data_IF_487762901672
#
_entry.id   IF_487762901672
#
_cell.length_a   1.000
_cell.length_b   1.000
_cell.length_c   1.000
_cell.angle_alpha   90.00
_cell.angle_beta   90.00
_cell.angle_gamma   90.00
#
_symmetry.space_group_name_H-M   'P 1'
#
loop_
_entity.id
_entity.type
_entity.pdbx_description
1 polymer ?
#
# COMPACT_ATOMS: atom_id res chain seq x y z
N UNK A 1 3.63 48.94 23.92
CA UNK A 1 4.11 48.73 23.08
C UNK A 1 3.67 47.51 22.33
N UNK A 2 2.97 47.98 21.24
CA UNK A 2 1.91 46.64 20.58
C UNK A 2 2.77 45.92 19.67
N UNK A 3 3.12 44.39 20.80
CA UNK A 3 4.08 43.81 19.75
C UNK A 3 3.48 43.02 18.95
N UNK A 4 1.95 43.04 18.34
CA UNK A 4 1.20 42.49 17.71
C UNK A 4 1.43 42.60 16.06
N UNK A 5 1.81 43.32 15.85
CA UNK A 5 2.01 43.87 14.59
C UNK A 5 3.16 43.48 14.00
N UNK A 6 4.39 42.99 14.57
CA UNK A 6 5.37 42.49 14.34
C UNK A 6 5.18 40.81 13.71
N UNK A 7 3.94 40.61 14.64
CA UNK A 7 3.75 39.02 14.19
C UNK A 7 2.90 38.50 13.01
N UNK A 8 2.43 39.51 12.53
CA UNK A 8 1.81 39.10 11.38
C UNK A 8 3.02 38.98 9.78
N UNK A 9 3.56 39.35 9.35
CA UNK A 9 4.30 39.14 8.48
C UNK A 9 5.29 37.78 8.41
N UNK A 10 5.56 37.53 9.65
CA UNK A 10 6.27 36.17 10.25
C UNK A 10 4.86 35.40 9.87
N UNK A 11 4.10 35.57 10.42
CA UNK A 11 3.06 34.26 10.39
C UNK A 11 2.66 34.16 8.78
N UNK A 12 2.62 35.66 7.61
CA UNK A 12 1.98 35.69 6.14
C UNK A 12 3.60 34.62 5.31
N UNK A 13 4.09 35.17 6.32
CA UNK A 13 5.94 34.06 5.54
C UNK A 13 5.73 33.09 5.77
N UNK A 14 5.37 32.15 6.53
CA UNK A 14 5.35 30.86 6.96
C UNK A 14 4.67 30.54 6.44
N UNK A 15 2.80 30.77 6.76
CA UNK A 15 2.00 30.46 5.46
C UNK A 15 1.94 30.14 4.34
N UNK A 16 3.07 31.42 3.64
CA UNK A 16 3.61 31.21 1.99
C UNK A 16 4.65 30.09 2.00
N UNK A 17 5.62 29.98 2.62
CA UNK A 17 6.19 28.52 2.23
C UNK A 17 5.56 27.37 2.96
N UNK A 18 4.87 26.90 3.35
CA UNK A 18 3.65 25.99 3.38
C UNK A 18 2.76 25.69 2.45
N UNK A 19 2.34 26.91 2.08
CA UNK A 19 1.54 27.02 0.47
C UNK A 19 2.12 26.12 -0.73
N UNK A 20 3.69 26.73 -0.67
CA UNK A 20 4.15 26.98 -1.59
C UNK A 20 5.34 25.19 -1.57
N UNK A 21 5.43 25.04 -0.63
CA UNK A 21 5.88 23.76 -0.43
C UNK A 21 4.82 22.98 -0.43
N UNK A 22 3.61 22.38 -0.03
CA UNK A 22 2.18 22.10 -0.54
C UNK A 22 2.51 22.08 -2.22
N UNK A 23 2.07 22.92 -2.65
CA UNK A 23 1.71 23.05 -4.36
C UNK A 23 2.90 22.65 -4.85
N UNK A 24 4.30 22.64 -4.44
CA UNK A 24 5.20 21.87 -5.23
C UNK A 24 5.62 20.70 -5.12
N UNK A 25 4.61 19.88 -4.09
CA UNK A 25 4.86 18.38 -3.34
C UNK A 25 3.51 18.02 -4.63
N UNK A 26 2.19 18.55 -4.60
CA UNK A 26 1.18 18.03 -5.28
C UNK A 26 1.53 18.02 -6.88
N UNK A 27 2.60 19.23 -7.04
CA UNK A 27 2.70 19.39 -8.76
C UNK A 27 3.61 18.08 -8.97
N UNK A 28 4.35 17.53 -8.05
CA UNK A 28 5.31 16.75 -8.23
C UNK A 28 4.38 15.07 -8.46
N UNK A 29 3.11 14.85 -7.48
CA UNK A 29 2.39 13.82 -7.33
C UNK A 29 1.84 13.91 -8.94
N UNK A 30 1.04 15.04 -9.37
CA UNK A 30 0.18 15.18 -10.34
C UNK A 30 1.08 14.51 -11.56
N UNK A 31 2.72 15.13 -12.26
CA UNK A 31 3.45 14.75 -12.95
C UNK A 31 3.46 13.16 -12.80
N UNK A 32 3.96 12.53 -11.50
CA UNK A 32 4.03 10.82 -11.27
C UNK A 32 3.07 10.46 -11.62
N UNK A 33 1.61 10.97 -11.34
CA UNK A 33 0.22 10.14 -11.78
C UNK A 33 0.00 10.40 -13.51
N UNK A 34 0.50 11.31 -13.73
CA UNK A 34 0.14 11.46 -15.36
C UNK A 34 1.47 10.13 -16.05
N UNK A 35 3.15 10.66 -15.23
CA UNK A 35 3.68 9.49 -15.97
C UNK A 35 3.31 7.73 -15.61
N UNK A 36 2.20 7.17 -14.90
CA UNK A 36 1.81 6.39 -14.70
C UNK A 36 0.37 6.06 -15.83
N UNK A 37 -0.44 6.84 -15.83
CA UNK A 37 -1.71 6.84 -17.19
C UNK A 37 -0.72 6.73 -18.37
N UNK A 38 -0.06 6.77 -18.60
CA UNK A 38 0.85 6.68 -20.17
C UNK A 38 1.68 5.46 -19.87
N UNK A 39 2.13 5.27 -19.05
CA UNK A 39 2.62 3.56 -19.21
C UNK A 39 2.06 2.69 -19.62
N UNK A 40 3.12 1.52 -20.45
CA UNK A 40 2.32 0.27 -20.89
C UNK A 40 1.25 -0.20 -20.51
N UNK A 41 0.01 -0.43 -20.17
CA UNK A 41 -0.40 -1.23 -19.03
C UNK A 41 -0.10 -2.63 -19.00
N UNK A 42 -0.11 -3.48 -17.91
CA UNK A 42 -0.28 -4.57 -17.55
C UNK A 42 -1.11 -5.27 -17.17
N UNK A 43 -1.78 -6.30 -17.98
CA UNK A 43 -3.06 -6.98 -17.87
C UNK A 43 -3.32 -7.53 -16.36
N UNK A 44 -4.42 -7.87 -16.39
CA UNK A 44 -4.60 -8.08 -14.67
C UNK A 44 -4.04 -10.01 -14.80
N UNK A 45 -3.80 -10.53 -16.41
CA UNK A 45 -3.54 -12.12 -16.10
C UNK A 45 -1.91 -12.00 -16.50
N UNK A 46 -1.36 -11.07 -17.00
CA UNK A 46 -0.11 -10.69 -17.25
C UNK A 46 0.97 -10.50 -15.99
N UNK A 47 0.24 -10.06 -15.04
CA UNK A 47 0.13 -9.48 -13.59
C UNK A 47 0.42 -10.64 -12.67
N UNK A 48 -0.65 -11.54 -12.84
CA UNK A 48 -1.11 -12.92 -12.01
C UNK A 48 -0.09 -13.84 -12.28
N UNK A 49 0.03 -14.30 -13.54
CA UNK A 49 1.01 -14.96 -13.87
C UNK A 49 2.39 -14.47 -13.71
N UNK A 50 2.75 -13.03 -13.81
CA UNK A 50 4.37 -12.48 -12.54
C UNK A 50 4.06 -13.01 -12.00
N UNK A 51 3.84 -13.46 -10.63
CA UNK A 51 3.48 -13.93 -9.62
C UNK A 51 3.55 -15.27 -9.37
N UNK A 52 3.22 -15.71 -10.55
CA UNK A 52 3.32 -17.79 -10.39
C UNK A 52 2.13 -17.69 -9.61
N UNK A 53 1.15 -17.12 -9.87
CA UNK A 53 -0.49 -17.59 -9.18
C UNK A 53 -1.25 -18.22 -10.70
N UNK A 54 -1.90 -19.16 -9.90
CA UNK A 54 -2.83 -20.09 -10.94
C UNK A 54 -3.82 -19.04 -11.42
N UNK A 55 -3.99 -18.65 -12.63
CA UNK A 55 -5.33 -18.21 -13.25
C UNK A 55 -6.69 -18.56 -12.24
N UNK A 56 -7.74 -18.26 -12.38
CA UNK A 56 -8.67 -18.56 -11.64
C UNK A 56 -8.93 -19.07 -10.49
N UNK A 57 -7.40 -19.15 -10.04
CA UNK A 57 -7.30 -19.47 -8.07
C UNK A 57 -8.12 -18.14 -7.12
N UNK A 58 -9.09 -19.09 -6.07
CA UNK A 58 -9.11 -17.73 -5.46
C UNK A 58 -7.94 -16.73 -5.08
N UNK A 59 -6.69 -17.03 -4.96
CA UNK A 59 -5.81 -16.29 -4.65
C UNK A 59 -5.58 -15.35 -6.06
N UNK A 60 -5.58 -15.57 -7.40
CA UNK A 60 -5.27 -15.20 -8.40
C UNK A 60 -6.50 -13.73 -8.28
N UNK A 61 -8.07 -13.72 -7.94
CA UNK A 61 -8.27 -12.55 -7.17
C UNK A 61 -8.38 -11.60 -5.94
N UNK A 62 -7.44 -12.36 -5.39
CA UNK A 62 -7.14 -11.50 -4.05
C UNK A 62 -5.87 -10.60 -4.41
N UNK A 63 -4.98 -11.12 -5.54
CA UNK A 63 -3.75 -10.21 -6.51
C UNK A 63 -4.36 -9.00 -6.68
N UNK A 64 -5.52 -9.52 -7.66
CA UNK A 64 -6.49 -8.56 -8.50
C UNK A 64 -6.19 -7.18 -7.90
N UNK A 65 -7.36 -7.70 -6.11
CA UNK A 65 -7.64 -6.94 -5.27
C UNK A 65 -6.98 -6.23 -4.55
N UNK A 66 -5.38 -6.41 -4.45
CA UNK A 66 -4.93 -5.90 -3.82
C UNK A 66 -4.02 -5.32 -4.40
N UNK A 67 -3.84 -5.39 -5.84
CA UNK A 67 -3.21 -4.52 -7.18
C UNK A 67 -4.39 -3.16 -7.06
N UNK A 68 -5.37 -3.55 -7.42
CA UNK A 68 -6.03 -2.28 -7.11
C UNK A 68 -6.15 -1.62 -6.30
N UNK A 69 -5.92 -2.25 -5.17
CA UNK A 69 -5.88 -0.86 -3.75
C UNK A 69 -4.79 -0.02 -3.79
N UNK A 70 -3.63 -0.57 -4.15
CA UNK A 70 -2.30 -0.15 -3.93
C UNK A 70 -2.64 1.26 -4.90
N UNK A 71 -2.86 0.56 -6.56
CA UNK A 71 -3.12 1.88 -7.69
C UNK A 71 -4.50 3.13 -7.25
N UNK A 72 -5.09 2.32 -6.08
CA UNK A 72 -6.46 3.52 -5.65
C UNK A 72 -5.69 4.55 -4.24
N UNK A 73 -4.82 3.81 -3.46
CA UNK A 73 -4.08 4.67 -2.50
C UNK A 73 -3.09 5.56 -3.61
N UNK A 74 -2.49 5.00 -4.69
CA UNK A 74 -1.54 5.83 -6.11
C UNK A 74 -2.59 6.99 -6.49
N UNK A 75 -4.02 6.50 -6.54
CA UNK A 75 -4.89 7.78 -7.44
C UNK A 75 -4.01 7.58 -9.06
N UNK A 76 -3.60 6.43 -9.22
CA UNK A 76 -3.40 5.77 -10.52
C UNK A 76 -4.12 4.73 -10.94
N UNK A 77 -4.16 4.66 -12.49
CA UNK A 77 -4.94 3.16 -13.12
C UNK A 77 -4.29 1.95 -12.89
N UNK A 78 -5.16 0.97 -12.01
CA UNK A 78 -4.27 -0.65 -11.41
C UNK A 78 -3.39 -1.13 -12.55
N UNK A 79 -4.31 -0.89 -13.62
CA UNK A 79 -2.99 -1.68 -14.97
C UNK A 79 -1.70 -0.99 -14.91
N UNK A 80 -1.03 -0.03 -14.44
CA UNK A 80 -0.23 1.14 -14.52
C UNK A 80 0.38 0.24 -13.46
N UNK A 81 0.32 -0.43 -12.54
CA UNK A 81 0.55 -0.41 -11.55
C UNK A 81 1.43 -2.16 -11.84
N UNK A 82 2.68 -2.41 -12.03
CA UNK A 82 3.77 -3.69 -12.41
C UNK A 82 3.85 -4.58 -11.03
N UNK A 83 4.52 -5.54 -11.40
CA UNK A 83 5.04 -6.42 -10.14
C UNK A 83 6.53 -6.24 -10.31
N UNK A 84 7.17 -6.18 -11.43
CA UNK A 84 8.26 -5.36 -10.75
C UNK A 84 8.72 -4.16 -10.54
N UNK A 85 7.39 -3.16 -10.46
CA UNK A 85 7.75 -1.79 -9.55
C UNK A 85 8.30 -2.40 -7.83
N UNK A 86 9.31 -1.55 -7.70
CA UNK A 86 9.56 -1.03 -6.02
C UNK A 86 9.04 -0.25 -5.94
N UNK A 87 8.56 -0.12 -4.44
CA UNK A 87 7.76 0.79 -3.63
C UNK A 87 8.86 2.10 -3.27
N UNK A 88 10.66 1.68 -3.16
CA UNK A 88 11.20 2.52 -3.13
C UNK A 88 12.80 2.34 -4.92
N UNK A 89 12.66 3.23 -5.58
CA UNK A 89 12.28 4.27 -5.74
C UNK A 89 10.99 4.31 -6.81
N UNK A 90 10.35 3.47 -7.31
CA UNK A 90 8.78 3.53 -8.24
C UNK A 90 7.59 4.04 -7.89
N UNK A 91 7.09 4.11 -7.09
CA UNK A 91 6.47 4.39 -5.97
C UNK A 91 6.18 5.46 -5.09
N UNK A 92 7.60 5.81 -4.61
CA UNK A 92 7.81 6.79 -3.92
C UNK A 92 7.48 7.88 -4.07
N UNK A 93 6.79 8.75 -5.25
CA UNK A 93 6.22 9.77 -5.59
C UNK A 93 4.84 9.84 -6.01
N UNK A 94 4.21 8.48 -5.35
CA UNK A 94 3.15 8.66 -5.48
C UNK A 94 1.97 9.49 -3.84
N UNK A 95 1.13 9.85 -4.15
CA UNK A 95 0.21 10.55 -3.19
C UNK A 95 0.21 9.88 -1.77
N UNK A 96 0.13 8.33 -1.87
CA UNK A 96 0.47 7.81 -0.38
C UNK A 96 1.28 7.16 0.66
N UNK A 97 2.42 7.46 -0.35
CA UNK A 97 4.04 7.26 0.40
C UNK A 97 4.56 7.99 1.65
N UNK A 98 3.55 9.03 2.26
CA UNK A 98 3.81 9.51 3.58
C UNK A 98 3.79 8.16 4.50
N UNK A 99 4.52 8.48 5.66
CA UNK A 99 4.55 7.05 6.34
C UNK A 99 2.86 6.94 7.17
N UNK A 100 1.98 8.05 7.27
CA UNK A 100 0.83 7.67 7.90
C UNK A 100 -0.10 6.43 6.75
N UNK A 101 0.02 6.75 5.49
CA UNK A 101 -1.01 6.56 4.96
C UNK A 101 -0.56 5.09 4.32
N UNK A 102 0.48 4.58 4.70
CA UNK A 102 1.01 3.11 4.89
C UNK A 102 0.09 2.10 5.47
N UNK A 103 -0.58 2.84 6.82
CA UNK A 103 -1.26 2.06 7.58
C UNK A 103 -2.81 2.01 6.94
N UNK A 104 -3.03 3.08 6.26
CA UNK A 104 -4.40 3.17 5.46
C UNK A 104 -4.13 1.59 4.67
N UNK A 105 -2.29 1.37 3.97
CA UNK A 105 -2.45 0.23 2.72
C UNK A 105 -2.81 -1.00 3.26
N UNK A 106 -2.69 -1.04 5.01
CA UNK A 106 -2.53 -2.55 5.55
C UNK A 106 -4.10 -2.31 6.00
N UNK A 107 -4.93 -1.50 6.18
CA UNK A 107 -6.35 -1.93 6.22
C UNK A 107 -7.25 -2.14 5.55
N UNK A 108 -6.92 -1.38 4.64
CA UNK A 108 -7.62 -1.85 3.02
C UNK A 108 -7.16 -2.93 2.41
N UNK A 109 -6.16 -3.63 2.60
CA UNK A 109 -5.67 -5.07 2.07
C UNK A 109 -6.50 -6.01 3.21
N UNK A 110 -6.58 -5.48 4.55
CA UNK A 110 -7.39 -6.61 5.43
C UNK A 110 -9.44 -6.20 5.05
N UNK A 111 -9.38 -5.31 4.86
CA UNK A 111 -11.34 -5.09 4.46
C UNK A 111 -11.57 -5.89 2.96
N UNK A 112 -10.32 -5.35 1.88
CA UNK A 112 -10.61 -6.51 0.85
C UNK A 112 -10.77 -8.00 0.74
N UNK A 113 -9.76 -8.42 1.82
CA UNK A 113 -9.65 -9.71 1.91
C UNK A 113 -10.64 -10.82 3.10
N UNK A 114 -10.95 -9.41 3.67
CA UNK A 114 -12.08 -10.02 4.79
C UNK A 114 -10.92 -10.74 5.85
N UNK A 115 -10.04 -10.28 5.64
CA UNK A 115 -8.93 -10.29 7.17
C UNK A 115 -8.84 -9.46 8.14
N UNK A 116 -8.53 -9.62 9.62
CA UNK A 116 -7.88 -9.27 10.60
C UNK A 116 -6.19 -9.55 10.60
N UNK A 117 -5.80 -8.57 10.69
CA UNK A 117 -4.18 -9.30 10.94
C UNK A 117 -4.09 -8.59 12.29
N UNK A 118 -4.49 -9.43 13.29
CA UNK A 118 -4.37 -9.04 14.68
C UNK A 118 -3.59 -7.86 15.55
N UNK A 119 -4.58 -7.06 16.61
CA UNK A 119 -3.79 -6.28 17.17
C UNK A 119 -2.41 -6.41 17.77
N UNK A 120 -2.05 -7.97 18.15
CA UNK A 120 -0.83 -8.16 18.63
C UNK A 120 0.03 -8.25 17.28
N UNK A 121 -0.50 -8.56 16.22
CA UNK A 121 0.77 -8.73 14.76
C UNK A 121 1.21 -7.87 13.82
N UNK A 122 0.49 -6.53 14.19
CA UNK A 122 0.61 -5.42 13.90
C UNK A 122 1.92 -4.82 13.68
N UNK A 123 3.09 -5.00 15.13
CA UNK A 123 4.17 -4.39 15.10
C UNK A 123 4.93 -4.90 14.88
N UNK A 124 4.76 -6.40 14.39
CA UNK A 124 5.99 -7.08 14.25
C UNK A 124 5.65 -7.43 12.37
N UNK A 125 4.37 -7.40 12.15
CA UNK A 125 3.84 -7.15 10.58
C UNK A 125 4.49 -5.99 10.40
N UNK A 126 4.74 -4.49 10.56
CA UNK A 126 4.65 -3.70 10.60
C UNK A 126 6.36 -3.49 10.17
N UNK A 127 7.49 -3.89 10.98
CA UNK A 127 8.94 -4.55 11.09
C UNK A 127 8.44 -5.19 9.20
N UNK A 128 8.04 -6.32 9.53
CA UNK A 128 8.65 -6.84 7.88
C UNK A 128 7.89 -6.05 6.60
N UNK A 129 7.16 -5.65 6.93
CA UNK A 129 6.24 -4.90 5.79
C UNK A 129 7.08 -3.79 5.46
N UNK A 130 7.55 -3.07 6.43
CA UNK A 130 8.09 -1.60 6.21
C UNK A 130 9.41 -1.95 5.53
N UNK A 131 10.05 -3.31 5.88
CA UNK A 131 11.19 -3.89 5.21
C UNK A 131 11.24 -4.03 3.58
N UNK A 132 9.63 -4.83 3.06
CA UNK A 132 9.34 -5.03 2.21
C UNK A 132 8.89 -3.64 1.03
N UNK A 133 8.30 -3.04 1.81
CA UNK A 133 8.53 -1.32 1.20
C UNK A 133 9.52 -0.45 1.34
N UNK A 134 10.40 -0.70 1.45
CA UNK A 134 11.95 -0.22 1.64
C UNK A 134 12.62 -0.63 0.49
N UNK A 135 12.46 -1.76 0.30
CA UNK A 135 13.53 -2.49 -0.30
C UNK A 135 12.77 -3.44 -1.44
N UNK A 136 11.74 -4.14 -1.31
CA UNK A 136 11.29 -4.87 -2.10
C UNK A 136 10.07 -4.79 -3.37
N UNK A 137 9.78 -5.29 -3.72
CA UNK A 137 8.61 -4.87 -4.87
C UNK A 137 7.58 -4.98 -4.55
N UNK A 138 6.34 -4.91 -6.01
CA UNK A 138 5.28 -5.00 -5.61
C UNK A 138 4.84 -6.42 -5.25
N UNK A 139 5.58 -6.97 -6.32
CA UNK A 139 5.26 -8.97 -6.30
C UNK A 139 5.61 -9.21 -4.83
N UNK A 140 6.74 -9.17 -3.99
CA UNK A 140 7.19 -9.49 -2.66
C UNK A 140 6.05 -8.65 -1.87
N UNK A 141 5.71 -7.71 -2.02
CA UNK A 141 4.29 -7.18 -0.71
C UNK A 141 2.96 -8.04 -0.96
N UNK A 142 2.75 -8.03 -2.33
CA UNK A 142 1.01 -9.21 -2.77
C UNK A 142 1.47 -10.93 -2.17
N UNK A 143 2.60 -11.19 -2.75
CA UNK A 143 2.74 -12.67 -2.32
C UNK A 143 3.23 -12.95 -0.76
N UNK A 144 3.58 -11.75 0.25
CA UNK A 144 3.91 -12.02 1.53
C UNK A 144 2.45 -11.73 2.27
N UNK A 145 1.73 -10.87 1.54
CA UNK A 145 0.43 -10.81 1.84
C UNK A 145 -0.73 -12.13 1.62
N UNK A 146 -0.30 -12.78 0.69
CA UNK A 146 -1.36 -13.96 0.78
C UNK A 146 -1.04 -15.36 1.65
N UNK A 147 0.79 -14.71 1.66
CA UNK A 147 1.09 -16.12 2.74
C UNK A 147 1.06 -15.94 3.74
N UNK A 148 1.16 -14.56 4.89
CA UNK A 148 0.19 -14.57 5.86
C UNK A 148 -1.06 -15.05 6.29
N UNK A 149 -1.88 -14.53 5.24
CA UNK A 149 -3.58 -15.41 5.12
C UNK A 149 -3.39 -16.79 5.10
N UNK A 150 -2.91 -17.43 4.26
CA UNK A 150 -2.69 -19.00 4.24
C UNK A 150 -2.10 -19.42 5.85
N UNK A 151 -1.19 -18.99 6.38
CA UNK A 151 -0.97 -18.96 7.62
C UNK A 151 -1.92 -19.28 8.67
N UNK A 152 -2.60 -18.36 8.92
CA UNK A 152 -4.06 -18.07 9.58
C UNK A 152 -4.64 -18.73 9.08
N UNK A 153 -5.09 -19.36 7.92
CA UNK A 153 -6.24 -20.15 8.03
C UNK A 153 -5.86 -21.77 7.99
N UNK A 154 -4.76 -21.94 8.08
CA UNK A 154 -4.23 -23.49 8.53
C UNK A 154 -4.32 -23.34 9.82
N UNK A 155 -4.14 -22.31 11.19
CA UNK A 155 -3.64 -22.09 12.49
C UNK A 155 -5.17 -22.09 12.68
N UNK A 156 -6.30 -21.08 12.15
CA UNK A 156 -7.68 -21.92 12.61
C UNK A 156 -8.30 -23.65 12.59
N UNK A 157 -7.96 -24.14 11.18
CA UNK A 157 -8.46 -25.54 11.07
C UNK A 157 -7.89 -25.99 12.57
N UNK A 158 -6.44 -26.01 12.80
CA UNK A 158 -5.51 -26.76 13.21
C UNK A 158 -6.32 -26.56 14.93
N UNK A 159 -6.92 -25.53 14.92
CA UNK A 159 -7.50 -25.54 16.60
C UNK A 159 -8.83 -25.69 16.69
N UNK A 160 -9.68 -25.89 15.59
CA UNK A 160 -10.82 -26.26 15.19
C UNK A 160 -10.40 -27.79 15.82
N UNK A 161 -9.48 -28.66 14.78
CA UNK A 161 -10.07 -30.36 14.97
C UNK A 161 -9.14 -30.50 16.13
N UNK A 162 -8.05 -29.90 17.04
CA UNK A 162 -8.09 -30.19 18.38
C UNK A 162 -9.11 -29.95 19.70
N UNK A 163 -10.30 -29.00 18.83
CA UNK A 163 -11.74 -28.89 20.01
C UNK A 163 -12.20 -30.20 19.45
N UNK A 164 -12.30 -30.67 18.72
CA UNK A 164 -13.80 -31.30 18.17
C UNK A 164 -12.83 -33.07 18.42
N UNK A 165 -11.72 -33.52 18.70
CA UNK A 165 -11.03 -34.35 18.73
C UNK A 165 -10.99 -34.71 20.23
N UNK A 166 -11.58 -33.95 21.40
CA UNK A 166 -10.98 -34.09 22.87
C UNK A 166 -12.20 -34.21 23.82
N UNK A 167 -13.35 -34.83 22.92
CA UNK A 167 -14.63 -35.91 23.12
C UNK A 167 -14.94 -37.18 23.18
#
# INVERSE_FOLDING_TARGET
>A
MDTGWLLLPILALAAAIIYFGFRAIRRRELAEIKRFEQSTPMEDLDFVTALGVSEGSSDARKVIAIRAGIAELGEVPPHSIRADHRFYPDLERLPFYDSIEFLGLILMVEEKLDVRLGDTDLEMHSERLSKIVTEGTVADFVLNVLRSHQDDKEKIKGDCDKKLGAN
#
